data_IF_942313844562
#
_entry.id   IF_942313844562
#
_cell.length_a   1.000
_cell.length_b   1.000
_cell.length_c   1.000
_cell.angle_alpha   90.00
_cell.angle_beta   90.00
_cell.angle_gamma   90.00
#
_symmetry.space_group_name_H-M   'P 1'
#
loop_
_entity.id
_entity.type
_entity.pdbx_description
1 polymer ?
#
# COMPACT_ATOMS: atom_id res chain seq x y z
N UNK A 1 -7.28 -1.38 4.60
CA UNK A 1 -6.91 -2.40 4.12
C UNK A 1 -6.41 -3.67 4.74
N UNK A 2 -6.34 -4.85 4.98
CA UNK A 2 -5.98 -5.93 5.39
C UNK A 2 -4.63 -5.89 4.66
N UNK A 3 -3.48 -6.66 5.80
CA UNK A 3 -1.68 -7.03 5.05
C UNK A 3 -1.37 -8.09 5.83
N UNK A 4 -0.19 -8.67 5.36
CA UNK A 4 0.43 -9.23 6.21
C UNK A 4 1.95 -8.79 6.49
N UNK A 5 2.53 -8.79 7.58
CA UNK A 5 3.26 -7.96 7.85
C UNK A 5 4.81 -8.68 8.28
N UNK A 6 6.11 -8.35 7.83
CA UNK A 6 7.28 -9.06 8.01
C UNK A 6 7.01 -10.42 8.49
N UNK A 7 6.40 -10.54 9.94
CA UNK A 7 6.47 -11.95 10.73
C UNK A 7 5.32 -12.48 10.66
N UNK A 8 4.73 -12.11 9.48
CA UNK A 8 3.55 -13.31 8.83
C UNK A 8 2.09 -12.79 9.82
N UNK A 9 2.18 -11.69 10.25
CA UNK A 9 0.50 -11.51 11.14
C UNK A 9 -0.19 -10.50 10.31
N UNK A 10 -1.12 -10.56 10.50
CA UNK A 10 -2.47 -10.12 10.20
C UNK A 10 -2.97 -9.00 10.61
N UNK A 11 -2.37 -7.58 9.81
CA UNK A 11 -2.77 -6.57 10.92
C UNK A 11 -4.02 -5.60 9.29
N UNK A 12 -4.49 -4.48 10.06
CA UNK A 12 -5.15 -3.70 9.38
C UNK A 12 -4.63 -2.14 9.54
N UNK A 13 -4.68 -1.66 7.82
CA UNK A 13 -4.32 -0.53 7.87
C UNK A 13 -5.78 0.61 7.59
N UNK A 14 -5.49 1.66 7.72
CA UNK A 14 -6.21 2.94 6.96
C UNK A 14 -5.15 3.77 6.74
N UNK A 15 -5.83 4.97 5.66
CA UNK A 15 -4.88 5.94 5.40
C UNK A 15 -5.51 7.38 5.92
N UNK A 16 -4.83 8.18 7.63
CA UNK A 16 -5.26 9.51 7.58
C UNK A 16 -4.77 10.30 7.50
N UNK A 17 -5.05 11.53 8.05
CA UNK A 17 -4.09 12.85 7.62
C UNK A 17 -4.16 13.29 6.27
N UNK A 18 -4.74 13.34 5.53
CA UNK A 18 -4.99 13.24 4.52
C UNK A 18 -3.94 13.19 3.49
N UNK A 19 -3.34 11.65 3.42
CA UNK A 19 -2.82 10.94 2.84
C UNK A 19 -1.09 11.33 3.71
N UNK A 20 -0.83 11.24 4.38
CA UNK A 20 0.23 11.58 5.27
C UNK A 20 0.59 10.89 6.91
N UNK A 21 -0.50 9.69 6.77
CA UNK A 21 -0.20 8.72 7.95
C UNK A 21 -1.23 7.60 7.57
N UNK A 22 -0.44 6.28 8.12
CA UNK A 22 -1.30 5.18 8.35
C UNK A 22 -1.93 4.77 10.12
N UNK A 23 -2.96 4.31 10.17
CA UNK A 23 -3.37 4.21 11.43
C UNK A 23 -3.37 2.52 11.64
N UNK A 24 -2.45 1.48 12.40
CA UNK A 24 -2.18 0.38 12.15
C UNK A 24 -3.17 0.08 13.44
N UNK A 25 -3.50 -1.26 13.31
CA UNK A 25 -3.96 -2.67 14.25
C UNK A 25 -4.15 -3.86 14.09
N UNK A 26 -4.27 -4.75 15.16
CA UNK A 26 -3.69 -6.22 15.11
C UNK A 26 -5.31 -6.38 15.18
N UNK A 27 -5.75 -7.39 14.30
CA UNK A 27 -6.71 -8.46 14.12
C UNK A 27 -8.15 -6.92 14.10
N UNK A 28 -8.88 -7.30 14.84
CA UNK A 28 -10.22 -6.75 14.98
C UNK A 28 -10.04 -6.07 15.77
N UNK A 29 -8.85 -5.59 16.59
CA UNK A 29 -8.81 -4.53 17.95
C UNK A 29 -8.10 -2.92 17.78
N UNK A 30 -9.26 -2.67 16.69
CA UNK A 30 -8.77 -1.26 16.44
C UNK A 30 -9.14 -0.54 17.47
N UNK A 31 -9.38 -0.36 18.86
CA UNK A 31 -9.48 0.88 19.98
C UNK A 31 -8.09 0.64 20.31
N UNK A 32 -7.05 -0.36 20.60
CA UNK A 32 -5.26 -0.54 20.59
C UNK A 32 -4.45 0.27 19.28
N UNK A 33 -5.31 0.64 18.44
CA UNK A 33 -4.29 0.88 16.98
C UNK A 33 -3.78 2.34 17.42
N UNK A 34 -2.51 2.62 16.46
CA UNK A 34 -1.71 3.70 16.84
C UNK A 34 -1.69 4.11 15.41
N UNK A 35 -0.94 5.79 15.41
CA UNK A 35 -0.96 6.00 13.98
C UNK A 35 0.96 6.08 14.29
N UNK A 36 1.41 5.92 12.60
CA UNK A 36 2.18 5.98 12.22
C UNK A 36 2.27 6.24 11.00
N UNK A 37 3.63 6.90 10.25
CA UNK A 37 3.98 6.85 8.67
C UNK A 37 4.41 5.84 8.11
N UNK A 38 4.42 5.08 8.77
CA UNK A 38 5.70 3.69 8.03
C UNK A 38 4.73 2.19 8.12
N UNK A 39 4.77 1.80 7.11
CA UNK A 39 3.79 -0.01 6.77
C UNK A 39 4.95 -0.53 6.51
N UNK A 40 4.73 -2.05 7.36
CA UNK A 40 5.54 -3.17 7.09
C UNK A 40 4.90 -4.16 6.40
N UNK A 41 5.27 -4.56 4.81
CA UNK A 41 4.16 -5.52 4.14
C UNK A 41 5.04 -6.66 4.02
N UNK A 42 4.60 -7.72 3.69
CA UNK A 42 5.05 -9.22 2.32
C UNK A 42 3.97 -8.91 1.45
N UNK A 43 5.54 -8.66 0.29
CA UNK A 43 4.95 -9.00 -1.47
C UNK A 43 5.89 -9.81 -1.70
N UNK A 44 5.06 -10.91 -2.69
CA UNK A 44 6.01 -11.72 -3.29
C UNK A 44 6.92 -12.94 -2.30
N UNK A 45 6.66 -13.20 -0.81
CA UNK A 45 7.29 -13.25 -0.26
C UNK A 45 9.03 -12.92 0.53
N UNK A 46 8.72 -11.27 -0.33
CA UNK A 46 9.78 -10.41 0.42
C UNK A 46 9.37 -9.44 1.17
N UNK A 47 10.17 -8.71 1.96
CA UNK A 47 9.86 -8.34 3.07
C UNK A 47 9.97 -6.88 2.77
N UNK A 48 9.14 -5.91 2.81
CA UNK A 48 9.36 -4.22 2.41
C UNK A 48 8.44 -3.21 3.51
N UNK A 49 8.75 -2.62 3.13
CA UNK A 49 8.70 -1.05 3.79
C UNK A 49 8.21 -0.31 3.33
N UNK A 50 7.49 0.74 3.35
CA UNK A 50 6.82 1.61 2.85
C UNK A 50 6.71 3.13 3.82
N UNK A 51 7.05 4.27 3.86
CA UNK A 51 6.41 5.07 3.93
C UNK A 51 5.35 5.93 3.22
N UNK A 52 5.14 7.12 3.80
CA UNK A 52 4.04 7.91 3.09
C UNK A 52 3.84 9.37 3.95
N UNK A 53 3.74 10.21 2.76
CA UNK A 53 4.05 11.81 2.97
C UNK A 53 3.50 12.02 1.19
N UNK A 54 2.44 12.97 1.40
CA UNK A 54 1.66 13.95 0.27
C UNK A 54 1.12 12.84 -0.49
N UNK A 55 0.45 11.82 -0.27
CA UNK A 55 -0.25 10.92 -1.09
C UNK A 55 0.64 9.92 -1.99
N UNK A 56 1.95 9.88 -1.21
CA UNK A 56 2.73 9.20 -2.05
C UNK A 56 3.53 8.34 -0.90
N UNK A 57 3.93 6.62 -1.52
CA UNK A 57 4.63 6.15 -1.12
C UNK A 57 5.96 6.02 -1.18
N UNK A 58 7.01 5.84 -0.42
CA UNK A 58 8.08 5.31 -0.68
C UNK A 58 8.43 4.08 -0.38
N UNK A 59 8.58 3.12 -1.35
CA UNK A 59 9.01 1.54 -1.15
C UNK A 59 10.54 1.46 -0.65
N UNK A 60 10.65 0.27 0.13
CA UNK A 60 11.79 0.08 0.41
C UNK A 60 12.25 -1.45 0.45
N UNK A 61 12.92 -2.54 0.12
CA UNK A 61 13.11 -3.91 0.12
C UNK A 61 13.83 -3.72 1.30
N UNK A 62 13.11 -4.37 2.41
CA UNK A 62 13.76 -4.78 3.92
C UNK A 62 14.25 -2.95 4.67
N UNK A 63 13.62 -2.29 4.33
CA UNK A 63 13.86 -1.01 5.07
C UNK A 63 15.13 -0.23 4.37
N UNK A 64 15.73 -1.02 3.25
CA UNK A 64 16.63 -0.40 2.78
C UNK A 64 16.72 1.10 1.98
N UNK A 65 16.49 1.97 2.23
CA UNK A 65 16.33 3.18 1.57
C UNK A 65 17.32 3.62 0.55
N UNK A 66 18.18 3.72 0.71
CA UNK A 66 19.47 3.92 -0.42
C UNK A 66 18.70 3.11 -1.86
N UNK A 67 17.88 2.37 -2.00
CA UNK A 67 17.27 1.51 -2.89
C UNK A 67 15.86 1.45 -2.94
N UNK A 68 15.63 2.33 -2.53
CA UNK A 68 14.22 2.41 -2.67
C UNK A 68 13.66 3.63 -3.96
N UNK A 69 12.15 3.50 -3.83
CA UNK A 69 11.30 4.30 -4.82
C UNK A 69 10.22 4.97 -4.40
N UNK A 70 9.58 5.89 -5.18
CA UNK A 70 8.46 6.85 -5.13
C UNK A 70 7.06 5.98 -6.03
N UNK A 71 6.42 5.39 -5.26
CA UNK A 71 5.16 5.18 -6.03
C UNK A 71 3.67 5.86 -5.17
N UNK A 72 2.68 6.00 -5.96
CA UNK A 72 1.41 6.37 -5.81
C UNK A 72 0.55 4.64 -5.54
N UNK A 73 1.56 3.84 -5.89
CA UNK A 73 0.53 2.12 -5.59
C UNK A 73 1.15 1.79 -4.44
N UNK A 74 0.60 0.94 -3.46
CA UNK A 74 0.86 -0.55 -2.81
C UNK A 74 0.59 -1.66 -3.00
N UNK A 75 1.02 -2.26 -3.20
CA UNK A 75 0.71 -3.75 -3.18
C UNK A 75 1.13 -4.57 -2.10
N UNK A 76 0.52 -5.67 -1.83
CA UNK A 76 0.45 -6.24 -0.55
C UNK A 76 -0.11 -7.49 -0.45
N UNK A 77 0.04 -8.25 0.19
CA UNK A 77 -0.46 -10.05 0.96
C UNK A 77 -1.79 -9.38 1.70
N UNK A 78 -3.06 -9.55 1.24
CA UNK A 78 -3.65 -9.56 2.44
C UNK A 78 -4.14 -11.30 3.15
N UNK A 79 -5.33 -11.04 4.09
CA UNK A 79 -5.27 -12.26 4.99
C UNK A 79 -5.50 -13.52 4.21
N UNK A 80 -6.47 -13.26 3.02
CA UNK A 80 -6.95 -14.32 2.04
C UNK A 80 -5.95 -14.58 1.12
N UNK A 81 -4.48 -14.47 1.55
CA UNK A 81 -3.32 -14.97 0.77
C UNK A 81 -3.02 -14.25 -0.63
N UNK A 82 -4.36 -13.35 -0.77
CA UNK A 82 -4.35 -12.97 -2.53
C UNK A 82 -3.14 -11.70 -2.35
N UNK A 83 -2.83 -10.99 -3.58
CA UNK A 83 -2.37 -9.69 -3.81
C UNK A 83 -2.87 -8.97 -4.17
N UNK A 84 -3.00 -7.71 -3.19
CA UNK A 84 -4.04 -6.53 -3.65
C UNK A 84 -3.12 -5.48 -4.02
N UNK A 85 -4.15 -4.54 -4.46
CA UNK A 85 -2.88 -3.38 -5.13
C UNK A 85 -4.06 -2.25 -4.28
N UNK A 86 -3.59 -1.20 -4.06
CA UNK A 86 -4.02 -0.04 -3.63
C UNK A 86 -4.02 1.00 -4.45
N UNK A 87 -4.09 1.92 -4.04
CA UNK A 87 -4.10 3.71 -4.50
C UNK A 87 -4.82 4.61 -4.43
N UNK A 88 -4.28 5.97 -4.11
CA UNK A 88 -5.23 7.08 -3.86
C UNK A 88 -6.04 7.38 -5.31
N UNK A 89 -6.94 7.79 -4.53
CA UNK A 89 -8.42 8.03 -5.30
C UNK A 89 -8.03 9.05 -6.50
N UNK A 90 -7.04 10.34 -6.07
CA UNK A 90 -6.69 11.43 -7.02
C UNK A 90 -6.15 10.59 -8.00
N UNK A 91 -5.15 9.56 -8.27
CA UNK A 91 -4.58 9.12 -9.27
C UNK A 91 -5.61 8.06 -9.63
N UNK A 92 -6.39 7.33 -9.41
CA UNK A 92 -7.42 6.59 -10.24
C UNK A 92 -7.99 7.40 -11.59
N UNK A 93 -8.51 8.55 -11.78
CA UNK A 93 -8.48 9.05 -13.08
C UNK A 93 -8.26 9.40 -14.00
N UNK A 94 -6.57 8.67 -14.11
CA UNK A 94 -5.77 8.85 -15.62
C UNK A 94 -6.18 7.58 -16.10
N UNK A 95 -5.97 6.32 -15.17
CA UNK A 95 -5.95 5.09 -15.78
C UNK A 95 -7.10 4.78 -17.01
N UNK A 96 -8.40 5.56 -16.53
CA UNK A 96 -9.37 5.11 -17.88
C UNK A 96 -9.19 5.37 -18.96
N UNK A 97 -8.37 6.77 -19.09
CA UNK A 97 -8.28 7.85 -20.26
C UNK A 97 -6.91 7.36 -21.31
N UNK A 98 -5.96 6.39 -20.59
CA UNK A 98 -4.78 5.90 -20.77
C UNK A 98 -5.30 4.47 -21.98
N UNK A 99 -6.34 3.96 -21.51
CA UNK A 99 -6.82 2.37 -22.56
C UNK A 99 -7.66 3.12 -23.91
N UNK A 100 -7.28 3.83 -24.48
CA UNK A 100 -7.86 3.69 -26.01
C UNK A 100 -6.49 4.05 -27.09
N UNK A 101 -5.61 3.29 -27.13
CA UNK A 101 -4.97 3.41 -28.46
C UNK A 101 -6.56 2.42 -29.83
N UNK A 102 -6.28 3.42 -30.48
CA UNK A 102 -7.06 2.99 -31.76
C UNK A 102 -7.27 1.65 -32.15
N UNK A 103 -8.74 1.31 -32.41
CA UNK A 103 -9.12 -0.14 -33.44
C UNK A 103 -10.26 -0.25 -33.86
N UNK A 104 -10.14 0.58 -35.06
CA UNK A 104 -10.81 0.46 -36.26
C UNK A 104 -11.75 -1.03 -36.08
N UNK A 105 -12.74 -1.00 -36.73
CA UNK A 105 -13.48 -2.06 -37.51
C UNK A 105 -15.25 -2.00 -37.37
N UNK A 106 -15.46 -2.06 -38.97
CA UNK A 106 -16.80 -2.45 -39.12
C UNK A 106 -17.64 -2.20 -39.03
#
# INVERSE_FOLDING_TARGET
FEYKTWTEQIWRTEIIENGNAFFHWQGHDRKNGHRDTIINYLLNGQRWQSTIEDYIFFHALEGKVLQGYYDNIIEYVSSDHYVYQSAFAEYITDQIHQRAPHGTRF
#
